data_IF_176553141702
#
_entry.id   IF_176553141702
#
_cell.length_a   1.000
_cell.length_b   1.000
_cell.length_c   1.000
_cell.angle_alpha   90.00
_cell.angle_beta   90.00
_cell.angle_gamma   90.00
#
_symmetry.space_group_name_H-M   'P 1'
#
loop_
_entity.id
_entity.type
_entity.pdbx_description
1 polymer ?
#
# COMPACT_ATOMS: atom_id res chain seq x y z
N UNK A 1 -31.05 -5.22 6.98
CA UNK A 1 -29.94 -5.32 5.73
C UNK A 1 -28.93 -4.25 5.78
N UNK A 2 -27.79 -4.45 5.48
CA UNK A 2 -26.57 -3.42 5.07
C UNK A 2 -26.25 -3.37 4.06
N UNK A 3 -26.35 -2.51 3.25
CA UNK A 3 -26.02 -2.17 1.57
C UNK A 3 -24.74 -2.66 1.34
N UNK A 4 -24.29 -3.47 0.64
CA UNK A 4 -22.58 -3.11 0.10
C UNK A 4 -22.49 -2.05 -0.85
N UNK A 5 -21.88 -0.57 -0.30
CA UNK A 5 -20.78 0.19 -1.36
C UNK A 5 -19.22 -0.25 -1.15
N UNK A 6 -19.14 -0.71 -1.81
CA UNK A 6 -17.61 -0.51 -2.55
C UNK A 6 -16.37 -0.28 -1.48
N UNK A 7 -15.51 -1.45 -1.24
CA UNK A 7 -15.09 -0.96 0.12
C UNK A 7 -13.76 -0.24 -0.29
N UNK A 8 -14.18 0.98 -0.56
CA UNK A 8 -12.76 2.29 -0.11
C UNK A 8 -13.03 2.38 1.33
N UNK A 9 -12.16 1.55 1.95
CA UNK A 9 -11.80 1.32 3.58
C UNK A 9 -10.96 2.94 3.77
N UNK A 10 -11.77 3.65 4.15
CA UNK A 10 -11.14 5.01 4.66
C UNK A 10 -10.71 4.43 5.30
N UNK A 11 -9.75 3.76 6.21
CA UNK A 11 -9.03 3.81 7.35
C UNK A 11 -8.31 5.52 7.75
N UNK A 12 -8.93 6.24 8.56
CA UNK A 12 -8.06 7.37 9.52
C UNK A 12 -6.73 6.78 9.86
N UNK A 13 -6.15 6.53 8.96
CA UNK A 13 -4.55 6.81 9.70
C UNK A 13 -3.42 7.45 8.69
N UNK A 14 -2.74 8.46 8.90
CA UNK A 14 -1.91 9.03 8.24
C UNK A 14 -1.95 9.38 6.53
N UNK A 15 -2.70 9.99 6.22
CA UNK A 15 -2.56 10.54 4.33
C UNK A 15 -1.73 11.60 4.22
N UNK A 16 -0.29 11.10 4.73
CA UNK A 16 0.80 11.64 4.36
C UNK A 16 0.63 12.26 3.13
N UNK A 17 0.58 13.41 2.63
CA UNK A 17 0.61 14.28 1.37
C UNK A 17 1.94 13.72 0.71
N UNK A 18 3.03 13.29 1.13
CA UNK A 18 4.00 12.69 0.70
C UNK A 18 3.87 10.81 0.60
N UNK A 19 3.24 10.43 1.15
CA UNK A 19 3.14 8.78 1.20
C UNK A 19 1.98 8.33 -0.31
N UNK A 20 2.08 7.11 -0.86
CA UNK A 20 1.74 7.06 -2.02
C UNK A 20 1.25 5.24 -1.47
N UNK A 21 -0.01 5.05 -2.04
CA UNK A 21 -0.17 3.54 -2.08
C UNK A 21 -0.34 2.92 -3.24
N UNK A 22 0.14 1.48 -3.52
CA UNK A 22 0.52 1.09 -4.98
C UNK A 22 -0.24 -0.79 -5.00
N UNK A 23 -1.36 -1.26 -5.41
CA UNK A 23 -1.91 -2.32 -5.38
C UNK A 23 -1.12 -3.20 -6.35
N UNK A 24 -0.69 -4.17 -6.03
CA UNK A 24 0.00 -5.36 -6.74
C UNK A 24 -1.25 -6.40 -7.03
N UNK A 25 -2.30 -6.88 -7.65
CA UNK A 25 -2.99 -8.06 -7.36
C UNK A 25 -2.00 -9.59 -7.73
N UNK A 26 -2.29 -10.26 -6.65
CA UNK A 26 -1.58 -11.73 -7.03
C UNK A 26 -2.17 -12.44 -6.46
N UNK A 27 -2.79 -13.79 -7.22
CA UNK A 27 -3.45 -14.97 -6.37
C UNK A 27 -2.81 -15.30 -4.98
N UNK A 28 -1.42 -15.29 -5.09
CA UNK A 28 -0.65 -15.85 -3.80
C UNK A 28 -0.18 -14.54 -3.27
N UNK A 29 -0.29 -14.11 -2.20
CA UNK A 29 0.64 -13.11 -1.57
C UNK A 29 1.51 -13.37 -0.67
N UNK A 30 2.68 -13.06 -0.47
CA UNK A 30 3.49 -13.50 0.70
C UNK A 30 4.42 -12.10 0.95
N UNK A 31 4.44 -12.09 2.53
CA UNK A 31 5.08 -11.18 2.89
C UNK A 31 6.29 -10.88 2.70
N UNK A 32 7.44 -11.67 2.65
CA UNK A 32 8.45 -11.40 2.37
C UNK A 32 8.78 -10.89 1.16
N UNK A 33 8.38 -11.90 -0.34
CA UNK A 33 8.76 -11.01 -1.33
C UNK A 33 7.76 -9.75 -1.56
N UNK A 34 6.47 -9.58 -1.00
CA UNK A 34 5.51 -8.31 -1.09
C UNK A 34 6.41 -7.22 -0.95
N UNK A 35 7.29 -7.63 0.87
CA UNK A 35 8.08 -6.20 1.52
C UNK A 35 9.53 -5.69 0.64
N UNK A 36 10.16 -6.89 0.20
CA UNK A 36 11.18 -6.62 -0.86
C UNK A 36 10.86 -5.90 -2.26
N UNK A 37 10.34 -6.54 -2.74
CA UNK A 37 9.26 -6.15 -3.64
C UNK A 37 9.23 -4.59 -3.62
N UNK A 38 8.35 -3.95 -3.01
CA UNK A 38 8.41 -2.56 -2.80
C UNK A 38 9.20 -2.12 -2.32
N UNK A 39 10.10 -2.40 -0.97
CA UNK A 39 11.38 -1.74 -1.02
C UNK A 39 12.59 -1.80 -2.07
N UNK A 40 12.64 -2.66 -2.55
CA UNK A 40 13.82 -2.39 -3.82
C UNK A 40 13.32 -1.64 -4.99
N UNK A 41 11.98 -1.91 -5.33
CA UNK A 41 11.26 -0.79 -6.67
C UNK A 41 10.84 0.29 -6.06
N UNK A 42 10.06 0.81 -4.82
CA UNK A 42 9.50 2.09 -4.57
C UNK A 42 10.28 2.77 -3.21
N UNK A 43 11.49 2.15 -2.45
CA UNK A 43 11.90 2.67 -1.59
C UNK A 43 10.73 2.90 -0.18
N UNK A 44 9.88 1.57 -0.39
CA UNK A 44 8.75 1.68 0.94
C UNK A 44 8.42 0.36 1.79
N UNK A 45 7.48 -0.37 1.66
CA UNK A 45 7.13 -1.37 2.51
C UNK A 45 5.75 -2.01 2.16
N UNK A 46 6.02 -3.43 2.28
CA UNK A 46 4.87 -4.32 1.33
C UNK A 46 4.19 -4.90 2.31
N UNK A 47 2.72 -4.65 2.06
CA UNK A 47 2.06 -5.33 2.74
C UNK A 47 1.16 -6.20 2.36
N UNK A 48 1.00 -7.94 2.62
CA UNK A 48 -0.01 -8.62 1.92
C UNK A 48 -1.60 -8.61 2.52
N UNK A 49 -2.49 -8.36 1.24
CA UNK A 49 -3.98 -8.16 1.65
C UNK A 49 -4.56 -9.54 0.66
N UNK A 50 -5.92 -10.19 1.30
CA UNK A 50 -6.46 -11.36 0.57
C UNK A 50 -6.41 -11.40 -1.04
N UNK A 51 -5.98 -10.12 -1.58
CA UNK A 51 -6.23 -10.09 -2.86
C UNK A 51 -4.81 -9.96 -3.83
N UNK A 52 -3.85 -9.56 -3.13
CA UNK A 52 -2.60 -9.09 -3.45
C UNK A 52 -1.34 -8.20 -2.42
N UNK A 53 -0.69 -7.48 -2.92
CA UNK A 53 0.46 -6.69 -2.24
C UNK A 53 -0.14 -5.36 -2.44
N UNK A 54 -0.17 -4.85 -1.32
CA UNK A 54 0.06 -3.20 -1.11
C UNK A 54 1.22 -2.51 -1.18
N UNK A 55 1.54 -1.61 -1.47
CA UNK A 55 3.05 -1.24 -1.35
C UNK A 55 2.88 0.23 -0.38
N UNK A 56 3.30 0.67 0.47
CA UNK A 56 2.87 2.52 0.82
C UNK A 56 4.60 2.73 1.07
N UNK A 57 5.22 4.04 -0.35
CA UNK A 57 6.33 4.58 0.23
C UNK A 57 5.80 6.21 -0.58
N UNK A 58 7.03 6.77 -0.16
CA UNK A 58 7.38 8.17 -0.57
C UNK A 58 7.33 8.28 -2.10
N UNK A 59 6.24 9.22 -2.25
CA UNK A 59 6.47 9.36 -4.04
C UNK A 59 6.20 11.19 -4.15
N UNK A 60 6.38 11.73 -2.90
CA UNK A 60 6.89 13.12 -3.41
C UNK A 60 7.89 13.11 -2.55
N UNK A 61 9.06 14.11 -2.86
CA UNK A 61 10.38 14.08 -1.65
C UNK A 61 9.85 14.52 -0.58
N UNK A 62 10.12 14.73 0.70
CA UNK A 62 10.11 15.06 2.08
C UNK A 62 10.22 16.27 1.83
N UNK A 63 9.76 17.38 2.16
CA UNK A 63 9.82 19.02 2.39
C UNK A 63 11.41 18.96 2.66
N UNK A 64 12.20 19.30 1.77
CA UNK A 64 13.62 20.04 2.00
C UNK A 64 13.47 21.12 3.22
N UNK A 65 14.22 20.34 4.21
CA UNK A 65 14.13 21.45 5.59
C UNK A 65 15.40 22.36 5.68
#
# INVERSE_FOLDING_TARGET
>A
MASVEEGLYSSTDDYSQYTCTRFFPSGNCYHKPCNEFCGHRLSGYGKCLATGCQCSYYCQPPPSK
#
